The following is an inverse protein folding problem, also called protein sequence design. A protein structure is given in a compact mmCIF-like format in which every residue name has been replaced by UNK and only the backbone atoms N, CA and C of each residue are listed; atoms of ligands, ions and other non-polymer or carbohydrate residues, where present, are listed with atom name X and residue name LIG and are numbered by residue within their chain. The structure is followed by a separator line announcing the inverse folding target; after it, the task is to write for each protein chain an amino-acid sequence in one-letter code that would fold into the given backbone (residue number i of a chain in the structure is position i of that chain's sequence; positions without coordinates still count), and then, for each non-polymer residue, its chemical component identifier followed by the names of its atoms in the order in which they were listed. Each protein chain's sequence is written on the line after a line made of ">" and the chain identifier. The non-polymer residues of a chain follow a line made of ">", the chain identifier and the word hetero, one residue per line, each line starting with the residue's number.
data_IF_062494711547
#
_entry.id   IF_062494711547
#
_cell.length_a   1.000
_cell.length_b   1.000
_cell.length_c   1.000
_cell.angle_alpha   90.00
_cell.angle_beta   90.00
_cell.angle_gamma   90.00
#
_symmetry.space_group_name_H-M   'P 1'
#
loop_
_entity.id
_entity.type
_entity.pdbx_description
1 polymer ?
#
# COMPACT_ATOMS: atom_id res chain seq x y z
N UNK A 1 -0.35 40.21 -31.97
CA UNK A 1 -0.31 38.81 -32.63
C UNK A 1 -1.01 37.71 -31.87
N UNK A 2 -2.97 37.60 -30.99
CA UNK A 2 -2.90 36.61 -30.44
C UNK A 2 -2.53 35.41 -30.86
N UNK A 3 -1.88 34.19 -31.23
CA UNK A 3 -1.30 32.86 -31.14
C UNK A 3 -2.21 32.11 -30.83
N UNK A 4 -3.59 31.27 -32.13
CA UNK A 4 -4.29 30.41 -31.28
C UNK A 4 -3.70 29.22 -30.79
N UNK A 5 -2.29 28.83 -31.03
CA UNK A 5 -1.72 27.59 -30.89
C UNK A 5 -0.78 27.84 -29.68
N UNK A 6 -0.75 28.51 -28.84
CA UNK A 6 0.09 29.18 -27.82
C UNK A 6 -1.42 28.79 -26.88
N UNK A 7 -2.41 29.02 -26.82
CA UNK A 7 -3.75 28.28 -26.26
C UNK A 7 -3.67 27.40 -25.64
N UNK A 8 -3.82 26.45 -26.93
CA UNK A 8 -3.75 24.89 -27.01
C UNK A 8 -2.61 24.22 -26.31
N UNK A 9 -1.39 24.79 -26.40
CA UNK A 9 -0.20 24.10 -25.93
C UNK A 9 -0.38 24.34 -24.42
N UNK A 10 -0.77 25.55 -23.91
CA UNK A 10 -0.60 25.97 -22.67
C UNK A 10 -2.10 25.08 -21.90
N UNK A 11 -3.20 24.85 -22.65
CA UNK A 11 -4.15 23.98 -21.95
C UNK A 11 -3.59 22.68 -21.78
N UNK A 12 -2.78 21.96 -22.54
CA UNK A 12 -2.56 20.65 -23.12
C UNK A 12 -1.34 20.65 -21.48
N UNK A 13 -0.42 21.41 -21.61
CA UNK A 13 0.60 21.39 -19.60
C UNK A 13 -0.07 21.82 -18.92
N UNK A 14 -1.34 22.35 -18.58
CA UNK A 14 -1.93 22.54 -17.34
C UNK A 14 -2.66 21.59 -16.47
N UNK A 15 -3.01 20.58 -17.53
CA UNK A 15 -3.74 19.48 -16.45
C UNK A 15 -2.85 18.54 -16.45
N UNK A 16 -1.92 18.22 -16.67
CA UNK A 16 -0.56 17.53 -16.57
C UNK A 16 0.26 17.80 -15.41
N UNK A 17 -0.23 18.83 -14.64
CA UNK A 17 0.55 18.71 -13.17
C UNK A 17 -0.79 18.92 -11.96
N UNK A 18 -2.16 18.94 -12.23
CA UNK A 18 -2.40 18.72 -11.25
C UNK A 18 -2.95 17.37 -10.98
N UNK A 19 -2.74 16.78 -11.81
CA UNK A 19 -3.28 15.14 -11.77
C UNK A 19 -1.43 14.68 -10.65
N UNK A 20 -0.21 15.34 -11.10
CA UNK A 20 0.92 14.82 -10.60
C UNK A 20 0.81 15.52 -8.59
N UNK A 21 0.07 16.39 -8.61
CA UNK A 21 -0.42 17.43 -7.15
C UNK A 21 -1.03 15.97 -6.34
N UNK A 22 -2.33 15.74 -7.54
CA UNK A 22 -3.17 15.07 -6.54
C UNK A 22 -2.44 13.42 -6.24
N UNK A 23 -1.64 12.91 -6.42
CA UNK A 23 -0.59 11.29 -6.38
C UNK A 23 -0.10 11.45 -5.52
N UNK A 24 0.66 13.01 -5.26
CA UNK A 24 1.85 13.62 -4.24
C UNK A 24 1.07 13.96 -2.66
N UNK A 25 0.05 14.61 -3.27
CA UNK A 25 -0.69 14.37 -1.89
C UNK A 25 -1.58 13.12 -1.53
N UNK A 26 -1.50 12.26 -2.37
CA UNK A 26 -2.30 11.08 -1.41
C UNK A 26 -1.09 10.31 -1.37
N UNK A 27 0.02 9.99 -1.54
CA UNK A 27 1.41 9.73 -0.79
C UNK A 27 1.89 10.09 0.14
N UNK A 28 1.15 11.42 0.08
CA UNK A 28 1.65 11.83 1.82
C UNK A 28 0.96 11.44 2.78
N UNK A 29 -0.52 11.59 2.51
CA UNK A 29 -1.68 11.47 3.81
C UNK A 29 -1.21 9.87 3.50
N UNK A 30 -0.94 8.96 2.37
CA UNK A 30 -0.68 7.21 2.86
C UNK A 30 0.45 6.78 4.20
N UNK A 31 1.54 7.62 3.78
CA UNK A 31 2.56 7.91 5.12
C UNK A 31 2.01 8.68 6.29
N UNK A 32 1.77 9.34 6.26
CA UNK A 32 0.72 9.93 7.50
C UNK A 32 -0.19 8.79 8.46
N UNK A 33 -0.52 8.42 7.16
CA UNK A 33 -2.15 7.66 8.23
C UNK A 33 -1.00 5.96 8.64
N UNK A 34 0.04 5.47 7.51
CA UNK A 34 0.58 4.66 8.03
C UNK A 34 1.61 4.89 9.36
N UNK A 35 2.59 5.88 9.66
CA UNK A 35 2.89 6.12 10.85
C UNK A 35 1.98 6.26 12.11
N UNK A 36 0.75 6.78 12.28
CA UNK A 36 -0.45 6.54 13.20
C UNK A 36 -0.41 5.44 13.63
N UNK A 37 -0.34 4.54 12.40
CA UNK A 37 -1.13 3.17 12.96
C UNK A 37 0.09 1.67 12.74
N UNK A 38 0.59 1.87 12.29
CA UNK A 38 1.36 0.67 12.10
C UNK A 38 3.04 0.88 12.20
N UNK A 39 3.59 1.56 11.92
CA UNK A 39 5.23 2.40 11.90
C UNK A 39 5.41 2.48 10.54
N UNK A 40 6.61 3.12 10.03
CA UNK A 40 6.92 2.49 8.68
C UNK A 40 7.59 1.50 8.21
N UNK A 41 7.06 0.29 7.91
CA UNK A 41 7.29 -0.94 7.18
C UNK A 41 8.63 -0.43 5.73
N UNK A 42 9.59 -1.40 4.97
CA UNK A 42 10.17 -0.84 3.83
C UNK A 42 9.72 -0.88 2.60
N UNK A 43 8.08 -2.09 2.57
CA UNK A 43 7.37 -2.24 2.00
C UNK A 43 6.25 -0.99 1.55
N UNK A 44 5.86 0.17 2.56
CA UNK A 44 5.29 1.29 1.92
C UNK A 44 6.42 2.00 1.33
N UNK A 45 7.48 1.81 1.60
CA UNK A 45 8.52 2.69 0.68
C UNK A 45 8.75 2.41 -0.43
N UNK A 46 8.39 0.91 -0.87
CA UNK A 46 8.31 0.46 -2.14
C UNK A 46 7.29 0.90 -2.86
N UNK A 47 6.27 0.86 -2.13
CA UNK A 47 4.55 1.28 -2.94
C UNK A 47 5.18 2.73 -3.14
N UNK A 48 5.64 3.54 -2.50
CA UNK A 48 5.56 4.71 -2.94
C UNK A 48 6.70 5.57 -3.66
N UNK A 49 7.51 4.33 -4.13
CA UNK A 49 8.80 4.23 -5.61
C UNK A 49 7.61 4.48 -6.59
N UNK A 50 7.08 3.13 -6.33
CA UNK A 50 6.16 2.97 -7.31
C UNK A 50 5.32 3.61 -7.77
N UNK A 51 4.54 4.39 -6.97
CA UNK A 51 3.92 5.71 -7.15
C UNK A 51 4.54 7.24 -7.82
N UNK A 52 5.96 6.99 -7.49
CA UNK A 52 6.65 8.28 -7.91
C UNK A 52 6.67 8.08 -9.09
N UNK A 53 7.41 6.76 -9.20
CA UNK A 53 7.60 6.46 -10.74
C UNK A 53 6.93 6.35 -11.79
N UNK A 54 5.42 6.21 -11.41
CA UNK A 54 4.55 6.90 -12.20
C UNK A 54 4.27 8.13 -12.94
N UNK A 55 4.51 8.95 -11.66
CA UNK A 55 4.93 10.57 -11.67
C UNK A 55 5.68 11.20 -12.77
N UNK A 56 6.71 10.61 -13.25
CA UNK A 56 7.80 10.34 -14.35
C UNK A 56 7.31 10.10 -15.53
N UNK A 57 6.06 9.13 -15.71
CA UNK A 57 5.28 8.17 -17.02
C UNK A 57 4.65 9.24 -17.81
N UNK A 58 4.47 9.35 -18.92
CA UNK A 58 3.96 9.72 -19.64
C UNK A 58 2.23 9.19 -19.62
N UNK A 59 1.36 9.72 -20.93
CA UNK A 59 -0.54 9.24 -20.32
C UNK A 59 -0.60 7.80 -20.21
N UNK A 60 0.37 6.87 -20.67
CA UNK A 60 0.23 5.57 -20.50
C UNK A 60 0.19 4.99 -19.50
N UNK A 61 1.34 5.60 -18.08
CA UNK A 61 1.31 5.39 -16.89
C UNK A 61 0.11 5.64 -15.94
N UNK A 62 -0.40 7.26 -16.43
CA UNK A 62 -1.58 7.40 -15.73
C UNK A 62 -2.94 6.38 -16.26
N UNK A 63 -2.85 5.88 -17.33
CA UNK A 63 -3.77 4.72 -17.29
C UNK A 63 -3.69 3.76 -16.90
N UNK A 64 -2.43 3.12 -16.85
CA UNK A 64 -2.47 1.70 -16.09
C UNK A 64 -2.37 1.60 -14.87
N UNK A 65 -2.12 3.46 -13.59
CA UNK A 65 -2.26 3.51 -12.38
C UNK A 65 -3.90 3.51 -12.73
N UNK A 66 -4.46 3.96 -13.12
CA UNK A 66 -5.95 3.86 -12.81
C UNK A 66 -6.37 2.15 -13.07
N UNK A 67 -6.15 1.30 -13.84
CA UNK A 67 -6.88 0.22 -14.28
C UNK A 67 -6.41 -0.46 -12.93
N UNK A 68 -5.00 -0.02 -12.77
CA UNK A 68 -4.11 -1.19 -10.83
C UNK A 68 -4.65 -0.66 -9.94
N UNK A 69 -5.43 0.59 -9.73
CA UNK A 69 -5.88 1.25 -8.57
C UNK A 69 -6.82 0.13 -7.70
N UNK A 70 -7.50 -0.39 -8.35
CA UNK A 70 -8.07 -1.58 -6.87
C UNK A 70 -7.65 -2.79 -6.44
N UNK A 71 -6.32 -2.99 -7.27
CA UNK A 71 -4.91 -3.65 -6.48
C UNK A 71 -4.30 -3.37 -5.45
N UNK A 72 -3.99 -1.91 -5.60
CA UNK A 72 -3.51 -0.76 -4.81
C UNK A 72 -3.98 -0.44 -4.14
N UNK A 73 -5.38 0.16 -3.71
CA UNK A 73 -5.90 -0.01 -2.74
C UNK A 73 -6.26 -1.49 -1.58
N UNK A 74 -6.50 -2.58 -2.44
CA UNK A 74 -6.27 -4.22 -2.21
C UNK A 74 -6.08 -4.39 -1.18
N UNK A 75 -4.38 -4.37 -1.64
CA UNK A 75 -3.52 -4.23 -1.14
C UNK A 75 -2.59 -3.11 0.08
N UNK A 76 -2.97 -2.27 0.12
CA UNK A 76 -2.95 -1.26 1.14
C UNK A 76 -4.50 -1.74 2.54
N UNK A 77 -5.04 -2.09 2.13
CA UNK A 77 -6.49 -2.65 3.50
C UNK A 77 -5.95 -3.86 3.75
N UNK A 78 -5.27 -4.88 2.78
CA UNK A 78 -4.59 -6.04 3.40
C UNK A 78 -3.32 -5.83 4.05
N UNK A 79 -2.83 -4.79 4.03
CA UNK A 79 -1.37 -4.69 4.80
C UNK A 79 -2.08 -3.61 6.22
N UNK A 80 -2.53 -3.16 6.11
CA UNK A 80 -3.45 -1.94 7.06
C UNK A 80 -3.98 -3.54 8.00
N UNK A 81 -4.73 -4.23 7.91
CA UNK A 81 -5.16 -5.54 8.36
C UNK A 81 -4.03 -6.28 8.99
N UNK A 82 -2.98 -6.53 8.50
CA UNK A 82 -2.22 -7.59 9.11
C UNK A 82 -1.17 -6.56 9.53
N UNK A 83 -1.10 -5.42 9.84
CA UNK A 83 -0.27 -4.65 10.54
C UNK A 83 -1.02 -4.88 12.01
N UNK A 84 -2.20 -4.80 12.59
CA UNK A 84 -3.41 -4.80 13.33
C UNK A 84 -3.17 -6.17 13.89
N UNK A 85 -3.02 -7.36 12.96
CA UNK A 85 -2.97 -8.85 13.52
C UNK A 85 -1.87 -9.21 13.88
N UNK A 86 -0.97 -8.72 13.26
CA UNK A 86 0.82 -8.22 14.22
C UNK A 86 0.44 -7.96 14.93
N UNK A 87 0.00 -6.72 15.80
CA UNK A 87 -0.10 -5.77 17.11
C UNK A 87 -1.00 -6.63 18.25
N UNK A 88 -1.67 -7.74 17.86
CA UNK A 88 -2.86 -8.63 18.51
C UNK A 88 -2.02 -9.61 19.00
N UNK A 89 -0.96 -10.07 17.83
CA UNK A 89 -0.57 -11.53 17.70
C UNK A 89 0.18 -11.39 18.69
N UNK A 90 1.00 -10.66 19.99
CA UNK A 90 1.77 -11.16 21.31
C UNK A 90 0.29 -11.19 22.57
N UNK A 91 -0.35 -10.71 22.37
CA UNK A 91 -1.51 -11.27 23.36
C UNK A 91 -2.53 -12.51 23.14
N UNK A 92 -2.41 -12.82 21.77
CA UNK A 92 -3.02 -14.22 21.93
C UNK A 92 -1.97 -15.16 22.63
N UNK A 93 -2.41 -15.74 23.70
CA UNK A 93 -2.01 -17.02 24.64
C UNK A 93 -1.91 -17.99 23.35
N UNK A 94 -1.03 -18.34 22.36
CA UNK A 94 -1.18 -19.68 22.22
C UNK A 94 0.00 -20.89 22.74
N UNK A 95 0.28 -20.30 23.97
CA UNK A 95 1.24 -21.43 24.05
C UNK A 95 0.61 -22.37 25.03
N UNK A 96 -0.87 -22.05 25.90
CA UNK A 96 -1.57 -22.55 26.51
C UNK A 96 -2.21 -23.72 25.21
N UNK A 97 -3.14 -23.23 24.62
CA UNK A 97 -3.23 -24.26 23.48
C UNK A 97 -2.59 -25.27 22.71
N UNK A 98 -1.42 -24.76 22.24
CA UNK A 98 -0.32 -25.58 22.01
C UNK A 98 0.41 -26.88 22.71
N UNK A 99 0.09 -26.48 24.44
CA UNK A 99 0.75 -27.48 25.03
C UNK A 99 -0.75 -28.41 25.77
N UNK A 100 -1.59 -28.05 25.62
CA UNK A 100 -2.92 -28.60 25.34
C UNK A 100 -2.69 -29.68 24.31
N UNK A 101 -2.86 -29.52 22.57
CA UNK A 101 -2.84 -30.13 21.59
C UNK A 101 -1.78 -31.31 22.13
N UNK A 102 -0.07 -30.47 22.23
CA UNK A 102 0.69 -31.76 22.55
C UNK A 102 0.73 -32.43 23.98
N UNK A 103 0.54 -32.47 24.45
CA UNK A 103 0.00 -33.58 25.56
C UNK A 103 -1.22 -34.46 25.15
N UNK A 104 -2.40 -34.10 24.60
CA UNK A 104 -3.04 -34.65 23.82
C UNK A 104 -2.77 -35.51 22.43
N UNK A 105 -2.47 -35.31 21.94
CA UNK A 105 -1.97 -36.27 20.74
C UNK A 105 -0.42 -36.27 20.58
N UNK A 106 0.54 -35.66 21.32
CA UNK A 106 1.85 -36.54 20.86
C UNK A 106 1.94 -37.88 21.26
N UNK A 107 1.43 -38.38 22.75
CA UNK A 107 1.32 -39.93 22.50
C UNK A 107 0.67 -40.45 21.30
N UNK A 108 -0.64 -40.10 20.95
CA UNK A 108 -1.03 -40.98 19.34
C UNK A 108 -0.23 -41.08 17.89
N UNK A 109 0.74 -39.45 17.92
CA UNK A 109 1.48 -39.34 16.80
C UNK A 109 2.54 -39.82 16.61
N UNK A 110 3.03 -40.95 17.87
CA UNK A 110 4.85 -40.83 18.10
C UNK A 110 5.59 -39.58 18.40
N UNK A 111 5.19 -38.66 18.56
CA UNK A 111 5.91 -37.40 18.81
C UNK A 111 6.33 -36.76 17.21
N UNK A 112 5.63 -36.72 16.76
CA UNK A 112 5.70 -36.11 15.19
C UNK A 112 4.60 -34.77 15.45
N UNK A 113 5.38 -33.95 16.38
CA UNK A 113 4.22 -32.55 16.09
C UNK A 113 5.25 -31.74 16.40
#
# INVERSE_FOLDING_TARGET
>A
MNNPLLRTLQHLRQNEHRWKIFVLLGVILYFIAINQVIHVRPDHIFLALVLLSFLLGKERAKKFLIDWSPFVLFWIAYDMMRGIADSVRGLIHITAPYRWEKALFSPLLHGDI
#
